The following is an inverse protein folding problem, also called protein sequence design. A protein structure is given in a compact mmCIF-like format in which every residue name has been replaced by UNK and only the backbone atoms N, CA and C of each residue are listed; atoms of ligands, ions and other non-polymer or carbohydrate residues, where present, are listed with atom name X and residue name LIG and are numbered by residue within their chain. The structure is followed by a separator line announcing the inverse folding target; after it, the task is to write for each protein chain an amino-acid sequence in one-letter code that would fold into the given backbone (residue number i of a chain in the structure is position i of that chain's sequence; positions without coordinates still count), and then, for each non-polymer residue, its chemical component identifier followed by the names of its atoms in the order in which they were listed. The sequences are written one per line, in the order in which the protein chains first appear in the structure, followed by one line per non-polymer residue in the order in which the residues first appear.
data_IF_180342475829
#
_entry.id   IF_180342475829
#
_cell.length_a   1.000
_cell.length_b   1.000
_cell.length_c   1.000
_cell.angle_alpha   90.00
_cell.angle_beta   90.00
_cell.angle_gamma   90.00
#
_symmetry.space_group_name_H-M   'P 1'
#
loop_
_entity.id
_entity.type
_entity.pdbx_description
1 polymer ?
#
# COMPACT_ATOMS: atom_id res chain seq x y z
N UNK A 1 20.03 6.24 -18.25
CA UNK A 1 20.57 6.66 -19.80
C UNK A 1 22.20 6.13 -19.57
N UNK A 2 23.04 6.68 -19.24
CA UNK A 2 24.44 6.18 -19.38
C UNK A 2 24.49 4.75 -18.71
N UNK A 3 24.50 4.39 -17.67
CA UNK A 3 24.61 2.79 -17.15
C UNK A 3 23.18 2.00 -17.45
N UNK A 4 22.53 2.65 -17.77
CA UNK A 4 21.35 1.50 -18.55
C UNK A 4 22.27 0.77 -20.17
N UNK A 5 22.33 2.40 -21.04
CA UNK A 5 23.11 1.78 -21.96
C UNK A 5 24.56 0.81 -21.70
N UNK A 6 25.28 1.18 -20.80
CA UNK A 6 26.27 0.43 -20.27
C UNK A 6 26.02 -0.99 -20.16
N UNK A 7 25.09 -0.98 -19.06
CA UNK A 7 24.84 -2.58 -18.31
C UNK A 7 24.02 -3.55 -19.43
N UNK A 8 22.84 -2.68 -20.53
CA UNK A 8 22.23 -3.27 -21.41
C UNK A 8 23.51 -4.09 -22.57
N UNK A 9 24.24 -2.94 -22.98
CA UNK A 9 25.35 -3.52 -23.72
C UNK A 9 26.15 -4.26 -23.20
N UNK A 10 26.67 -5.05 -22.15
CA UNK A 10 27.57 -5.62 -21.55
C UNK A 10 26.18 -7.11 -21.43
N UNK A 11 25.24 -6.89 -20.76
CA UNK A 11 24.30 -7.90 -21.08
C UNK A 11 24.05 -8.96 -22.42
N UNK A 12 23.44 -7.85 -23.47
CA UNK A 12 23.49 -8.49 -24.69
C UNK A 12 24.80 -8.73 -25.34
N UNK A 13 25.60 -8.43 -25.27
CA UNK A 13 27.14 -9.48 -25.56
C UNK A 13 26.97 -10.38 -25.15
N UNK A 14 26.58 -10.52 -23.95
CA UNK A 14 27.20 -11.85 -23.30
C UNK A 14 26.26 -12.56 -23.60
N UNK A 15 24.80 -12.27 -24.08
CA UNK A 15 23.79 -12.93 -24.72
C UNK A 15 24.24 -13.82 -26.14
N UNK A 16 24.31 -12.66 -26.96
CA UNK A 16 25.00 -13.25 -28.22
C UNK A 16 26.03 -14.28 -28.48
N UNK A 17 26.88 -13.66 -27.12
CA UNK A 17 28.25 -14.60 -27.01
C UNK A 17 27.79 -16.66 -27.23
N UNK A 18 26.63 -16.25 -26.18
CA UNK A 18 26.27 -17.81 -25.64
C UNK A 18 25.68 -18.56 -26.80
N UNK A 19 25.32 -17.75 -27.46
CA UNK A 19 24.87 -18.33 -29.12
C UNK A 19 25.59 -18.00 -30.40
N UNK A 20 26.69 -18.04 -29.99
CA UNK A 20 28.02 -17.68 -31.38
C UNK A 20 27.90 -16.76 -32.04
N UNK A 21 27.27 -15.75 -31.57
CA UNK A 21 26.85 -13.88 -32.59
C UNK A 21 28.17 -13.54 -32.25
N UNK A 22 28.40 -12.57 -32.88
CA UNK A 22 29.55 -11.25 -32.60
C UNK A 22 28.64 -9.89 -32.13
N UNK A 23 28.60 -9.97 -30.44
CA UNK A 23 28.01 -8.98 -30.37
C UNK A 23 28.48 -7.39 -30.93
N UNK A 24 30.14 -7.36 -31.43
CA UNK A 24 30.58 -6.02 -31.41
C UNK A 24 30.21 -5.52 -32.95
N UNK A 25 29.75 -6.73 -33.28
CA UNK A 25 29.23 -6.00 -35.16
C UNK A 25 27.86 -6.08 -35.16
N UNK A 26 26.86 -7.22 -34.23
CA UNK A 26 25.26 -6.97 -33.99
C UNK A 26 25.00 -5.58 -33.10
N UNK A 27 25.47 -5.69 -32.39
CA UNK A 27 25.05 -4.76 -31.37
C UNK A 27 25.75 -3.61 -31.65
N UNK A 28 24.49 -2.16 -32.00
CA UNK A 28 24.92 -0.63 -31.93
C UNK A 28 23.52 -0.34 -31.15
N UNK A 29 25.06 1.00 -29.98
CA UNK A 29 24.02 1.71 -29.27
C UNK A 29 24.65 2.85 -29.39
N UNK A 30 23.10 4.09 -29.68
CA UNK A 30 23.34 5.44 -29.78
C UNK A 30 22.43 5.98 -28.49
N UNK A 31 23.68 6.97 -27.94
CA UNK A 31 22.64 7.67 -26.81
C UNK A 31 22.07 8.94 -27.41
N UNK A 32 21.11 9.68 -27.25
CA UNK A 32 20.62 10.95 -27.79
C UNK A 32 20.34 11.48 -26.65
N UNK A 33 21.05 12.90 -26.79
CA UNK A 33 20.44 13.66 -25.36
C UNK A 33 20.95 15.08 -25.79
N UNK A 34 19.98 16.36 -25.06
CA UNK A 34 19.38 17.64 -25.63
C UNK A 34 21.14 18.33 -25.25
N UNK A 35 21.80 17.35 -24.10
CA UNK A 35 23.00 17.90 -23.28
C UNK A 35 24.15 18.18 -24.06
N UNK A 36 24.83 19.02 -23.96
CA UNK A 36 26.26 19.19 -24.83
C UNK A 36 27.09 18.34 -24.60
N UNK A 37 26.95 17.42 -23.40
CA UNK A 37 28.51 16.56 -23.01
C UNK A 37 27.66 15.74 -22.10
N UNK A 38 28.46 14.84 -22.00
CA UNK A 38 28.66 13.47 -20.77
C UNK A 38 28.18 13.88 -19.40
N UNK A 39 27.19 13.28 -18.66
CA UNK A 39 26.46 13.82 -17.16
C UNK A 39 27.28 14.93 -16.85
N UNK A 40 26.13 16.51 -17.47
CA UNK A 40 26.89 17.55 -17.29
C UNK A 40 26.42 18.12 -15.98
N UNK A 41 25.62 17.82 -15.01
CA UNK A 41 25.49 17.48 -13.77
C UNK A 41 26.42 17.02 -12.62
N UNK A 42 27.57 16.28 -12.88
CA UNK A 42 28.53 15.99 -13.14
C UNK A 42 29.95 16.73 -12.88
N UNK A 43 30.70 16.40 -12.55
CA UNK A 43 32.29 17.00 -12.46
C UNK A 43 32.78 16.57 -13.69
N UNK A 44 33.91 17.72 -14.40
CA UNK A 44 34.27 17.30 -15.51
C UNK A 44 35.29 16.14 -15.88
N UNK A 45 35.61 15.52 -14.72
CA UNK A 45 36.36 14.78 -14.34
C UNK A 45 35.57 13.25 -14.44
N UNK A 46 34.59 13.13 -13.81
CA UNK A 46 33.36 12.33 -14.29
C UNK A 46 32.86 12.04 -15.86
N UNK A 47 32.47 13.10 -16.55
CA UNK A 47 32.02 13.27 -17.33
C UNK A 47 33.12 13.09 -18.66
N UNK A 48 34.54 13.05 -18.37
CA UNK A 48 35.47 12.65 -19.09
C UNK A 48 35.84 11.10 -19.16
N UNK A 49 35.95 10.56 -18.05
CA UNK A 49 36.38 9.11 -17.80
C UNK A 49 34.75 8.58 -18.13
N UNK A 50 33.28 8.80 -17.76
CA UNK A 50 32.44 7.82 -19.23
C UNK A 50 32.54 8.24 -20.35
N UNK A 51 32.65 9.65 -21.20
CA UNK A 51 33.35 9.97 -22.14
C UNK A 51 34.31 8.59 -23.02
N UNK A 52 35.49 8.80 -22.18
CA UNK A 52 36.10 7.63 -22.51
C UNK A 52 35.28 6.42 -22.55
N UNK A 53 34.92 5.56 -21.38
CA UNK A 53 34.26 4.32 -21.28
C UNK A 53 33.25 4.36 -22.68
N UNK A 54 32.21 5.70 -22.78
CA UNK A 54 31.44 5.02 -24.20
C UNK A 54 32.80 5.05 -25.56
N UNK A 55 33.29 5.71 -25.55
CA UNK A 55 34.37 5.56 -27.01
C UNK A 55 34.83 4.16 -26.75
N UNK A 56 35.38 3.58 -25.81
CA UNK A 56 35.87 2.23 -25.58
C UNK A 56 34.73 1.42 -26.00
N UNK A 57 33.58 1.88 -25.64
CA UNK A 57 32.99 0.74 -25.95
C UNK A 57 31.87 0.66 -27.36
N UNK A 58 32.51 1.39 -28.20
CA UNK A 58 31.92 1.84 -29.51
C UNK A 58 30.29 1.99 -29.34
N UNK A 59 30.05 3.08 -28.15
CA UNK A 59 28.63 3.62 -27.85
C UNK A 59 28.63 5.15 -28.98
N UNK A 60 27.70 5.21 -29.90
CA UNK A 60 27.36 6.60 -31.07
C UNK A 60 27.04 7.61 -29.82
N UNK A 61 27.40 8.77 -29.44
CA UNK A 61 26.69 10.20 -29.30
C UNK A 61 26.07 10.98 -29.85
N UNK A 62 25.04 11.13 -29.58
CA UNK A 62 24.15 12.44 -30.35
C UNK A 62 23.97 13.43 -29.35
N UNK A 63 24.87 14.02 -28.82
CA UNK A 63 24.68 15.54 -27.68
C UNK A 63 24.28 16.51 -28.60
N UNK A 64 23.74 17.33 -28.15
CA UNK A 64 23.53 18.83 -28.29
C UNK A 64 22.01 18.53 -29.12
N UNK A 65 21.42 18.07 -29.28
CA UNK A 65 20.10 17.20 -30.09
C UNK A 65 18.88 16.98 -29.46
N UNK A 66 17.65 17.31 -29.68
CA UNK A 66 16.59 16.88 -29.15
C UNK A 66 15.57 16.38 -29.96
N UNK A 67 14.99 15.00 -29.47
CA UNK A 67 14.20 14.22 -30.47
C UNK A 67 12.76 15.22 -29.95
N UNK A 68 12.64 15.21 -32.10
CA UNK A 68 11.44 15.95 -32.26
C UNK A 68 9.87 15.82 -32.42
N UNK A 69 10.05 14.35 -33.15
CA UNK A 69 9.73 13.25 -32.98
C UNK A 69 9.59 11.79 -33.24
N UNK A 70 9.02 10.79 -32.81
CA UNK A 70 9.34 9.65 -32.71
C UNK A 70 8.50 8.76 -33.32
N UNK A 71 8.95 8.30 -34.54
CA UNK A 71 7.73 7.22 -35.19
C UNK A 71 8.35 6.04 -34.88
N UNK A 72 8.18 4.64 -35.17
CA UNK A 72 8.44 3.56 -35.17
C UNK A 72 9.28 2.93 -35.36
N UNK A 73 10.11 3.36 -36.44
CA UNK A 73 11.42 2.59 -36.63
C UNK A 73 12.94 3.95 -36.34
N UNK A 74 12.54 5.17 -36.38
CA UNK A 74 12.93 5.85 -36.35
C UNK A 74 12.65 7.70 -35.32
N UNK A 75 13.87 7.81 -34.90
CA UNK A 75 14.08 9.07 -34.47
C UNK A 75 14.32 10.63 -35.35
N UNK A 76 13.55 11.48 -35.28
CA UNK A 76 13.58 12.84 -35.30
C UNK A 76 14.52 13.66 -34.88
N UNK A 77 15.38 13.85 -35.24
CA UNK A 77 16.50 14.80 -34.64
C UNK A 77 16.09 16.42 -34.99
N UNK A 78 16.33 17.56 -34.00
CA UNK A 78 16.73 18.79 -34.32
C UNK A 78 17.76 18.96 -35.22
N UNK A 79 17.56 19.61 -36.57
CA UNK A 79 18.33 19.99 -37.52
C UNK A 79 18.15 19.00 -38.55
N UNK A 80 16.96 18.29 -38.37
CA UNK A 80 16.31 17.77 -39.43
C UNK A 80 17.87 16.02 -39.43
N UNK A 81 17.85 15.78 -38.75
CA UNK A 81 18.95 14.32 -38.52
C UNK A 81 17.88 13.06 -37.92
N UNK A 82 18.25 12.25 -38.94
CA UNK A 82 17.19 10.70 -38.79
C UNK A 82 18.11 9.76 -37.95
N UNK A 83 17.46 9.37 -37.17
CA UNK A 83 18.22 8.30 -36.24
C UNK A 83 17.56 7.21 -36.29
N UNK A 84 18.08 5.94 -37.01
CA UNK A 84 16.75 5.12 -37.17
C UNK A 84 17.44 4.21 -36.03
N UNK A 85 16.33 2.81 -35.40
CA UNK A 85 16.41 1.76 -34.22
C UNK A 85 15.52 1.07 -34.08
N UNK A 86 15.84 -0.13 -33.60
CA UNK A 86 15.30 -1.24 -33.54
C UNK A 86 14.71 -1.24 -32.46
N UNK A 87 14.63 -0.70 -31.57
CA UNK A 87 14.61 -0.64 -30.37
C UNK A 87 14.66 0.95 -29.26
N UNK A 88 14.14 1.56 -28.94
CA UNK A 88 14.11 2.64 -27.93
C UNK A 88 13.94 3.06 -26.49
N UNK A 89 14.73 3.26 -25.79
CA UNK A 89 14.59 3.63 -24.19
C UNK A 89 14.71 4.72 -24.08
N UNK A 90 13.28 5.30 -23.49
CA UNK A 90 13.24 7.06 -22.91
C UNK A 90 13.68 6.78 -21.84
N UNK A 91 15.07 7.61 -21.27
CA UNK A 91 15.44 8.12 -20.41
C UNK A 91 15.46 9.39 -20.01
N UNK A 92 14.57 9.66 -19.59
CA UNK A 92 14.19 11.41 -19.15
C UNK A 92 14.37 11.29 -17.38
N UNK A 93 14.32 12.89 -17.38
CA UNK A 93 14.43 12.83 -15.66
C UNK A 93 12.87 12.65 -15.30
N UNK A 94 12.76 12.31 -14.13
CA UNK A 94 11.88 12.50 -13.29
C UNK A 94 10.85 13.86 -13.33
N UNK A 95 9.47 13.79 -13.74
CA UNK A 95 8.88 15.01 -13.55
C UNK A 95 7.83 15.02 -12.66
N UNK A 96 7.30 15.85 -11.79
CA UNK A 96 6.52 15.90 -10.95
C UNK A 96 4.91 15.40 -11.37
N UNK A 97 4.38 14.86 -10.44
CA UNK A 97 3.18 14.60 -11.22
C UNK A 97 2.17 15.06 -11.28
N UNK A 98 1.24 15.63 -12.17
CA UNK A 98 0.36 16.71 -12.46
C UNK A 98 -0.40 17.05 -11.55
N UNK A 99 -1.00 16.15 -10.62
CA UNK A 99 -1.92 16.52 -9.77
C UNK A 99 -1.71 17.20 -8.94
N UNK A 100 -0.60 17.53 -8.61
CA UNK A 100 0.25 17.98 -7.39
C UNK A 100 0.10 19.70 -7.33
N UNK A 101 0.32 20.15 -8.73
CA UNK A 101 -0.18 21.50 -9.28
C UNK A 101 -1.60 21.68 -9.24
N UNK A 102 -2.67 20.74 -9.55
CA UNK A 102 -3.96 20.76 -9.86
C UNK A 102 -4.87 20.73 -8.02
N UNK A 103 -3.68 20.04 -7.42
CA UNK A 103 -4.45 20.16 -5.51
C UNK A 103 -4.45 21.32 -5.66
N UNK A 104 -4.04 22.79 -5.65
CA UNK A 104 -3.56 23.78 -5.21
C UNK A 104 -2.57 23.98 -4.20
N UNK A 105 -1.55 23.17 -4.63
CA UNK A 105 -0.34 23.42 -3.47
C UNK A 105 0.58 24.15 -3.99
N UNK A 106 1.49 25.04 -3.45
CA UNK A 106 2.67 25.82 -3.89
C UNK A 106 3.37 24.59 -4.27
N UNK A 107 3.72 24.75 -6.04
CA UNK A 107 5.14 24.04 -6.50
C UNK A 107 6.31 25.27 -7.02
N UNK A 108 7.50 23.98 -7.34
CA UNK A 108 8.20 24.91 -7.80
C UNK A 108 8.39 24.90 -9.58
N UNK A 109 8.97 25.50 -9.86
CA UNK A 109 9.15 26.39 -11.51
C UNK A 109 8.50 24.09 -12.26
N UNK A 110 9.49 23.57 -12.02
CA UNK A 110 9.19 21.93 -12.30
C UNK A 110 7.75 21.21 -11.91
N UNK A 111 7.12 22.07 -11.31
CA UNK A 111 5.70 21.37 -10.51
C UNK A 111 5.84 20.48 -9.15
N UNK A 112 7.27 20.09 -8.35
CA UNK A 112 7.15 19.70 -7.43
C UNK A 112 6.73 20.30 -6.36
N UNK A 113 6.32 19.99 -5.32
CA UNK A 113 5.49 20.25 -3.85
C UNK A 113 6.76 21.13 -3.54
N UNK A 114 6.68 22.40 -3.07
CA UNK A 114 7.10 22.79 -2.23
C UNK A 114 7.17 22.81 -0.86
N UNK A 115 7.95 22.57 -0.49
CA UNK A 115 7.99 22.44 1.44
C UNK A 115 8.93 23.00 2.37
N UNK A 116 8.61 23.30 3.38
CA UNK A 116 10.22 23.72 4.44
C UNK A 116 10.99 23.21 4.77
N UNK A 117 11.93 23.75 5.38
CA UNK A 117 12.92 22.61 6.36
C UNK A 117 12.25 21.54 7.59
N UNK A 118 11.07 21.45 7.53
CA UNK A 118 10.21 20.87 8.34
C UNK A 118 9.62 19.49 7.81
N UNK A 119 9.92 19.58 6.40
CA UNK A 119 9.29 18.81 5.15
C UNK A 119 7.40 18.92 5.06
N UNK A 120 7.28 20.11 5.61
CA UNK A 120 5.46 20.66 5.37
C UNK A 120 5.47 21.84 4.24
N UNK A 121 4.58 21.36 3.90
CA UNK A 121 3.58 22.03 2.83
C UNK A 121 3.93 23.92 2.86
N UNK A 122 4.31 24.56 2.14
CA UNK A 122 4.30 26.14 2.46
C UNK A 122 3.15 27.06 2.83
N UNK A 123 2.34 25.94 2.38
CA UNK A 123 1.04 26.81 1.95
C UNK A 123 -0.16 26.34 2.51
N UNK A 124 -0.20 24.41 2.71
CA UNK A 124 -1.32 23.95 3.00
C UNK A 124 -0.75 23.02 4.79
N UNK A 125 -0.80 23.83 5.61
CA UNK A 125 -0.33 23.06 7.18
C UNK A 125 -1.01 21.10 7.27
N UNK A 126 -0.12 21.01 7.80
CA UNK A 126 -0.36 19.55 7.58
C UNK A 126 -0.12 18.65 7.20
N UNK A 127 0.18 19.14 5.76
CA UNK A 127 0.80 18.27 4.65
C UNK A 127 2.22 18.19 4.74
N UNK A 128 2.42 16.91 4.11
CA UNK A 128 4.13 16.78 4.61
C UNK A 128 4.70 15.93 3.48
N UNK A 129 5.50 16.19 2.41
CA UNK A 129 6.28 15.40 1.34
C UNK A 129 7.72 15.63 2.04
N UNK A 130 8.42 14.25 0.85
CA UNK A 130 9.40 14.33 1.02
C UNK A 130 10.28 13.58 -0.43
N UNK A 131 11.54 13.21 -0.60
CA UNK A 131 11.72 12.37 -1.52
C UNK A 131 11.41 13.18 -3.45
N UNK A 132 11.54 12.12 -4.15
CA UNK A 132 11.45 12.87 -5.55
C UNK A 132 9.97 13.99 -5.97
N UNK A 133 8.91 14.09 -5.14
CA UNK A 133 7.57 14.57 -4.93
C UNK A 133 7.81 16.36 -4.62
N UNK A 134 9.09 16.34 -3.82
CA UNK A 134 9.14 17.59 -2.65
C UNK A 134 10.37 18.50 -3.30
N UNK A 135 10.45 19.69 -2.79
CA UNK A 135 11.36 20.58 -3.03
C UNK A 135 11.71 21.67 -2.04
N UNK A 136 12.46 21.21 -1.56
CA UNK A 136 12.79 21.93 -0.09
C UNK A 136 12.90 23.73 -0.93
N UNK A 137 12.17 24.49 -0.07
CA UNK A 137 12.84 25.92 -0.55
C UNK A 137 13.55 26.58 0.65
N UNK A 138 14.37 27.54 -0.68
CA UNK A 138 16.23 27.62 -0.16
C UNK A 138 17.05 26.43 -0.43
N UNK A 139 16.64 25.46 -0.48
CA UNK A 139 17.67 24.06 -0.66
C UNK A 139 17.54 22.93 -1.95
N UNK A 140 17.33 24.00 -3.44
CA UNK A 140 17.45 22.89 -4.19
C UNK A 140 18.65 21.85 -4.42
N UNK A 141 18.06 20.65 -4.93
CA UNK A 141 19.10 19.51 -4.74
C UNK A 141 18.58 18.42 -6.29
N UNK A 142 18.91 17.89 -6.90
CA UNK A 142 19.15 17.20 -7.44
C UNK A 142 18.02 16.05 -7.15
N UNK A 143 17.03 15.47 -7.85
CA UNK A 143 15.69 14.12 -7.58
C UNK A 143 17.21 12.93 -7.24
N UNK A 144 17.27 12.04 -5.97
CA UNK A 144 18.22 11.31 -5.63
C UNK A 144 17.81 10.84 -4.47
N UNK A 145 17.59 9.52 -4.56
CA UNK A 145 17.43 8.57 -3.63
C UNK A 145 18.21 9.20 -1.88
N UNK A 146 19.03 9.73 -2.17
CA UNK A 146 20.18 9.98 -0.88
C UNK A 146 19.34 11.15 0.09
N UNK A 147 19.29 11.91 -0.65
CA UNK A 147 18.13 12.86 -0.06
C UNK A 147 16.82 12.17 0.34
N UNK A 148 15.95 11.77 0.08
CA UNK A 148 14.81 11.07 0.48
C UNK A 148 15.38 9.98 1.55
N UNK A 149 15.72 9.47 1.90
CA UNK A 149 16.83 8.68 2.47
C UNK A 149 16.94 9.13 4.07
N UNK A 150 17.47 9.93 3.73
CA UNK A 150 17.78 10.92 4.92
C UNK A 150 16.90 11.83 5.63
N UNK A 151 15.96 12.09 4.59
CA UNK A 151 14.50 13.32 4.96
C UNK A 151 13.47 12.03 5.73
N UNK A 152 13.64 10.65 5.69
CA UNK A 152 12.81 9.85 6.28
C UNK A 152 12.92 10.25 8.03
N UNK A 153 13.76 9.96 8.58
CA UNK A 153 13.79 10.34 9.88
C UNK A 153 13.50 11.33 10.84
N UNK A 154 13.59 12.46 10.22
CA UNK A 154 12.81 13.98 10.60
C UNK A 154 11.66 14.11 10.10
N UNK A 155 11.40 13.67 8.84
CA UNK A 155 9.66 13.10 8.70
C UNK A 155 8.96 12.58 9.98
N UNK A 156 9.47 11.55 10.28
CA UNK A 156 8.34 10.58 10.86
C UNK A 156 8.61 10.79 12.19
N UNK A 157 9.55 12.19 13.10
CA UNK A 157 9.61 12.64 13.75
C UNK A 157 8.49 13.94 14.00
N UNK A 158 8.32 14.01 12.72
CA UNK A 158 7.68 15.41 12.67
C UNK A 158 6.02 15.38 12.50
N UNK A 159 5.55 13.95 11.63
CA UNK A 159 4.43 13.55 11.40
C UNK A 159 3.92 12.95 12.83
N UNK A 160 4.46 12.49 13.81
CA UNK A 160 4.28 12.13 14.99
C UNK A 160 4.39 13.71 15.71
N UNK A 161 4.90 14.93 15.57
CA UNK A 161 5.11 15.66 16.25
C UNK A 161 3.64 16.68 16.17
N UNK A 162 3.09 16.43 14.78
CA UNK A 162 1.52 17.09 14.09
C UNK A 162 0.72 16.46 14.83
N UNK A 163 0.41 14.98 14.79
CA UNK A 163 -0.50 14.29 15.32
C UNK A 163 -0.81 14.33 16.94
N UNK A 164 0.06 14.60 17.58
CA UNK A 164 0.41 15.08 18.84
C UNK A 164 -0.09 16.50 19.16
N UNK A 165 -0.26 17.12 18.29
CA UNK A 165 -0.01 18.87 18.78
C UNK A 165 0.70 19.23 19.00
N UNK A 166 2.30 18.99 19.06
CA UNK A 166 3.18 19.71 19.03
C UNK A 166 3.54 20.90 18.76
N UNK A 167 3.44 21.86 18.91
CA UNK A 167 4.37 23.42 18.30
C UNK A 167 5.26 22.83 17.59
N UNK A 168 5.20 23.16 16.29
CA UNK A 168 6.03 23.55 14.99
C UNK A 168 7.33 23.88 15.18
N UNK A 169 7.79 24.74 15.87
CA UNK A 169 8.98 25.37 16.67
C UNK A 169 9.39 24.31 17.30
N UNK A 170 8.88 22.75 17.61
CA UNK A 170 9.78 21.98 18.40
C UNK A 170 10.23 20.52 17.15
N UNK A 171 9.73 20.89 15.56
CA UNK A 171 10.09 20.39 14.68
C UNK A 171 11.30 19.78 14.21
N UNK A 172 11.87 18.72 13.77
CA UNK A 172 13.08 18.75 13.39
C UNK A 172 13.71 19.43 12.04
N UNK A 173 14.56 19.92 11.89
CA UNK A 173 14.53 20.67 10.61
C UNK A 173 15.59 19.68 10.06
N UNK A 174 15.56 19.44 8.35
CA UNK A 174 16.08 18.88 7.18
C UNK A 174 16.63 19.76 6.39
N UNK A 175 18.29 19.71 6.75
CA UNK A 175 19.01 20.44 5.45
C UNK A 175 19.96 19.43 4.99
N UNK A 176 19.30 19.28 3.45
CA UNK A 176 20.51 18.30 2.85
C UNK A 176 21.55 18.51 2.25
N UNK A 177 22.32 17.76 2.70
CA UNK A 177 23.85 17.76 2.00
C UNK A 177 24.39 18.65 0.53
N UNK A 178 24.96 19.27 0.55
CA UNK A 178 25.19 20.26 -1.09
C UNK A 178 26.21 18.75 -1.82
N UNK A 179 26.70 18.04 -1.57
CA UNK A 179 27.21 16.70 -2.53
C UNK A 179 26.96 15.30 -1.90
N UNK A 180 26.83 14.42 -2.44
CA UNK A 180 27.01 13.29 -2.00
C UNK A 180 27.54 12.42 -2.56
N UNK A 181 28.09 11.01 -2.39
CA UNK A 181 29.26 10.28 -2.95
C UNK A 181 27.82 9.20 -4.21
N UNK A 182 28.08 9.62 -5.65
CA UNK A 182 27.73 9.00 -6.23
C UNK A 182 28.60 7.49 -6.55
N UNK A 183 27.99 6.22 -6.84
CA UNK A 183 28.60 5.17 -7.44
C UNK A 183 27.62 5.02 -8.62
N UNK A 184 28.36 4.88 -10.03
CA UNK A 184 27.93 5.23 -11.18
C UNK A 184 28.46 3.70 -11.94
N UNK A 185 27.61 2.65 -12.02
CA UNK A 185 28.23 1.35 -12.75
C UNK A 185 28.66 1.67 -14.14
N UNK A 186 29.63 0.85 -14.58
CA UNK A 186 29.73 0.93 -16.06
C UNK A 186 29.39 -0.79 -16.76
N UNK A 187 28.93 -1.34 -15.61
CA UNK A 187 27.59 -2.65 -16.40
C UNK A 187 28.32 -3.91 -16.66
N UNK A 188 29.93 -3.71 -16.38
CA UNK A 188 31.11 -4.62 -16.76
C UNK A 188 31.83 -5.03 -14.94
N UNK A 189 30.99 -4.83 -14.24
CA UNK A 189 31.43 -4.92 -12.76
C UNK A 189 32.30 -4.09 -12.25
N UNK A 190 32.49 -3.10 -13.25
CA UNK A 190 33.43 -1.50 -12.77
C UNK A 190 32.42 -0.63 -12.11
N UNK A 191 32.87 0.64 -11.37
CA UNK A 191 32.13 1.75 -11.24
C UNK A 191 32.91 2.73 -11.02
N UNK A 192 32.70 4.25 -11.63
CA UNK A 192 32.44 5.39 -11.43
C UNK A 192 32.21 6.04 -10.21
N UNK A 193 32.92 6.41 -9.23
CA UNK A 193 32.86 7.48 -7.86
C UNK A 193 32.81 8.54 -8.38
N UNK A 194 31.92 9.43 -7.93
CA UNK A 194 31.47 10.87 -7.88
C UNK A 194 31.22 11.43 -6.58
N UNK A 195 32.10 12.23 -6.25
CA UNK A 195 31.94 13.10 -5.13
C UNK A 195 32.68 14.88 -5.08
N UNK A 196 32.11 15.42 -5.21
CA UNK A 196 31.98 16.75 -5.57
C UNK A 196 33.09 16.97 -7.20
N UNK A 197 34.27 17.24 -6.82
CA UNK A 197 35.36 17.45 -7.90
C UNK A 197 35.84 16.37 -8.19
N UNK A 198 35.95 15.08 -7.15
CA UNK A 198 36.69 14.03 -7.19
C UNK A 198 36.38 13.07 -8.53
N UNK A 199 36.74 11.92 -9.04
CA UNK A 199 36.29 11.25 -9.58
C UNK A 199 37.20 9.63 -9.47
N UNK A 200 36.77 8.64 -9.43
CA UNK A 200 37.56 7.38 -9.28
C UNK A 200 37.34 6.30 -10.07
N UNK A 201 37.90 5.73 -10.88
CA UNK A 201 37.42 4.11 -11.68
C UNK A 201 37.70 3.05 -11.43
N UNK A 202 36.77 2.25 -10.57
CA UNK A 202 37.44 0.95 -10.35
C UNK A 202 36.92 -0.52 -10.54
N UNK A 203 37.01 -1.74 -10.02
CA UNK A 203 35.85 -2.70 -10.15
C UNK A 203 35.93 -2.66 -8.35
N UNK A 204 36.37 -2.25 -6.77
CA UNK A 204 36.15 -2.94 -6.30
C UNK A 204 35.05 -1.59 -5.73
N UNK A 205 34.67 -0.46 -6.31
CA UNK A 205 33.93 0.76 -5.98
C UNK A 205 32.57 -0.15 -6.65
N UNK A 206 32.55 -1.06 -7.27
CA UNK A 206 31.12 -1.91 -7.68
C UNK A 206 31.17 -2.49 -7.11
N UNK A 207 32.08 -3.53 -6.12
CA UNK A 207 31.66 -4.21 -5.11
C UNK A 207 30.92 -3.69 -3.59
N UNK A 208 31.88 -2.15 -3.33
CA UNK A 208 31.86 -1.36 -2.27
C UNK A 208 29.76 -0.91 -2.70
N UNK A 209 29.55 -0.65 -3.82
CA UNK A 209 28.24 -0.43 -4.42
C UNK A 209 27.29 -1.55 -3.80
N UNK A 210 27.34 -2.57 -4.84
CA UNK A 210 26.67 -3.63 -4.27
C UNK A 210 26.21 -4.35 -2.83
N UNK A 211 27.29 -4.29 -2.29
CA UNK A 211 27.54 -3.99 -0.66
C UNK A 211 26.49 -3.04 0.23
N UNK A 212 26.78 -2.17 -0.42
CA UNK A 212 25.78 -0.59 0.42
C UNK A 212 24.48 -0.69 -0.59
N UNK A 213 24.18 -1.22 -1.40
CA UNK A 213 22.47 -1.23 -1.83
C UNK A 213 21.88 -2.47 -1.58
N UNK A 214 22.55 -3.81 -1.13
CA UNK A 214 22.04 -4.88 -0.48
C UNK A 214 22.49 -4.93 0.89
N UNK A 215 22.84 -4.13 2.13
CA UNK A 215 22.89 -3.70 3.17
C UNK A 215 21.51 -2.34 3.25
N UNK A 216 21.87 -1.36 2.34
CA UNK A 216 20.23 -1.18 2.62
C UNK A 216 18.88 -2.04 2.05
N UNK A 217 19.15 -2.73 1.43
CA UNK A 217 17.72 -3.40 1.51
C UNK A 217 17.10 -4.68 2.48
N UNK A 218 17.95 -4.89 3.29
CA UNK A 218 18.46 -6.23 4.11
C UNK A 218 17.85 -5.08 5.48
N UNK A 219 17.80 -3.82 5.37
CA UNK A 219 16.92 -3.18 6.43
C UNK A 219 15.96 -3.02 6.13
N UNK A 220 15.20 -3.50 5.03
CA UNK A 220 13.89 -3.50 4.93
C UNK A 220 12.94 -4.81 4.66
N UNK A 221 13.98 -5.84 4.39
CA UNK A 221 13.86 -7.58 4.27
C UNK A 221 14.22 -8.20 5.46
N UNK A 222 15.08 -8.04 5.55
CA UNK A 222 15.71 -8.77 7.31
C UNK A 222 15.90 -8.28 8.33
N UNK A 223 16.39 -6.88 8.56
CA UNK A 223 16.46 -6.40 9.65
C UNK A 223 15.25 -5.67 10.39
N UNK A 224 14.07 -5.64 9.91
CA UNK A 224 12.78 -5.26 10.39
C UNK A 224 12.56 -6.45 11.29
N UNK A 225 11.97 -6.08 13.03
CA UNK A 225 11.67 -7.00 13.64
C UNK A 225 10.34 -8.17 13.43
N UNK A 226 10.20 -9.07 13.61
CA UNK A 226 9.00 -10.40 13.09
C UNK A 226 7.93 -9.01 13.60
N UNK A 227 6.69 -9.47 12.68
CA UNK A 227 5.20 -8.56 13.35
C UNK A 227 5.36 -8.93 14.78
N UNK A 228 5.30 -10.48 15.06
CA UNK A 228 5.46 -10.74 16.75
C UNK A 228 6.10 -10.54 17.48
N UNK A 229 7.21 -10.11 16.95
CA UNK A 229 8.15 -9.23 18.64
C UNK A 229 8.18 -7.34 18.74
N UNK A 230 7.10 -6.88 17.23
CA UNK A 230 6.49 -5.51 17.13
C UNK A 230 4.82 -5.67 17.72
N UNK A 231 4.47 -6.62 18.17
CA UNK A 231 3.03 -6.52 18.87
C UNK A 231 3.37 -5.77 19.75
N UNK A 232 2.42 -5.08 20.67
CA UNK A 232 2.59 -4.28 21.68
C UNK A 232 1.77 -5.20 22.66
N UNK A 233 2.54 -5.70 24.35
CA UNK A 233 2.56 -6.86 25.03
C UNK A 233 0.71 -7.10 25.18
N UNK A 234 -0.16 -7.69 24.71
CA UNK A 234 -1.43 -8.21 25.34
C UNK A 234 -1.68 -7.07 26.58
N UNK A 235 -3.08 -6.44 26.73
CA UNK A 235 -3.52 -5.92 27.43
C UNK A 235 -3.51 -6.26 28.98
N UNK A 236 -3.09 -5.42 30.04
CA UNK A 236 -3.47 -6.28 31.29
C UNK A 236 -4.55 -6.94 31.65
N UNK A 237 -4.37 -8.07 31.92
CA UNK A 237 -5.60 -8.66 32.53
C UNK A 237 -6.27 -7.88 33.75
N UNK A 238 -8.26 -7.88 32.79
CA UNK A 238 -8.94 -7.30 33.28
C UNK A 238 -9.20 -7.75 34.42
N UNK A 239 -10.07 -6.79 35.95
CA UNK A 239 -10.53 -7.09 36.88
C UNK A 239 -11.11 -8.41 37.22
N UNK A 240 -11.52 -9.08 36.21
CA UNK A 240 -12.13 -10.44 36.20
C UNK A 240 -11.42 -11.29 35.76
N UNK A 241 -10.46 -11.32 35.25
CA UNK A 241 -9.72 -12.01 34.67
C UNK A 241 -8.54 -12.26 36.15
N UNK A 242 -8.45 -11.25 36.71
CA UNK A 242 -7.27 -11.14 38.06
C UNK A 242 -8.39 -11.35 39.31
N UNK A 243 -9.56 -11.77 39.21
CA UNK A 243 -10.04 -12.06 40.55
C UNK A 243 -10.14 -13.62 40.12
N UNK A 244 -10.08 -14.10 38.84
CA UNK A 244 -10.34 -15.69 38.85
C UNK A 244 -8.59 -16.40 38.49
N UNK A 245 -7.68 -15.59 39.42
CA UNK A 245 -6.66 -16.17 39.99
C UNK A 245 -5.91 -16.36 38.43
N UNK A 246 -4.24 -16.84 38.63
CA UNK A 246 -3.80 -17.46 37.72
C UNK A 246 -3.39 -18.02 36.88
N UNK A 247 -4.03 -19.09 36.87
CA UNK A 247 -4.35 -20.14 35.66
C UNK A 247 -5.29 -19.53 34.98
N UNK A 248 -6.34 -18.78 35.32
CA UNK A 248 -7.29 -18.02 33.89
C UNK A 248 -6.75 -16.53 33.53
N UNK A 249 -5.51 -16.06 33.91
CA UNK A 249 -4.45 -15.23 33.38
C UNK A 249 -3.60 -15.97 32.08
N UNK A 250 -3.13 -16.97 32.38
CA UNK A 250 -2.23 -18.19 31.45
C UNK A 250 -3.21 -18.31 30.45
N UNK A 251 -4.37 -18.98 31.08
CA UNK A 251 -5.41 -19.53 29.64
C UNK A 251 -5.98 -18.02 28.71
N UNK A 252 -5.84 -16.88 29.33
CA UNK A 252 -6.25 -15.54 28.45
C UNK A 252 -5.19 -15.03 27.91
N UNK A 253 -3.99 -15.27 28.51
CA UNK A 253 -3.02 -14.80 27.07
C UNK A 253 -2.32 -16.23 26.37
N UNK A 254 -2.40 -17.42 26.38
CA UNK A 254 -2.63 -18.44 25.89
C UNK A 254 -3.30 -18.81 24.64
N UNK A 255 -4.49 -18.35 24.51
CA UNK A 255 -5.46 -17.87 23.64
C UNK A 255 -4.74 -16.98 22.39
N UNK A 256 -4.54 -17.20 21.22
CA UNK A 256 -3.94 -16.55 19.58
C UNK A 256 -4.97 -15.42 19.55
N UNK A 257 -4.67 -14.13 19.50
CA UNK A 257 -5.38 -13.16 18.71
C UNK A 257 -6.52 -13.30 18.79
N UNK A 258 -7.24 -12.07 19.88
CA UNK A 258 -8.28 -11.53 19.69
C UNK A 258 -8.23 -10.16 18.46
N UNK A 259 -8.09 -11.02 17.45
CA UNK A 259 -7.82 -9.48 16.08
C UNK A 259 -9.38 -9.03 16.08
N UNK A 260 -8.88 -7.65 15.40
CA UNK A 260 -11.01 -7.27 14.80
C UNK A 260 -10.77 -8.23 13.92
N UNK A 261 -12.42 -8.07 13.42
CA UNK A 261 -13.34 -9.07 12.54
C UNK A 261 -13.27 -9.98 12.94
N UNK A 262 -13.55 -11.17 12.11
CA UNK A 262 -14.31 -12.52 12.61
C UNK A 262 -13.63 -13.19 13.53
N UNK A 263 -11.83 -12.60 13.58
CA UNK A 263 -11.10 -13.38 15.15
C UNK A 263 -11.59 -12.45 16.15
N UNK A 264 -12.51 -11.57 16.48
CA UNK A 264 -12.74 -11.19 17.87
C UNK A 264 -14.08 -12.07 18.36
N UNK A 265 -14.59 -13.28 17.86
CA UNK A 265 -15.72 -13.95 18.36
C UNK A 265 -15.76 -14.66 19.22
N UNK A 266 -16.69 -15.03 20.26
CA UNK A 266 -16.38 -16.17 21.38
C UNK A 266 -15.95 -17.50 20.51
N UNK A 267 -14.82 -18.08 20.88
CA UNK A 267 -14.65 -19.18 20.01
C UNK A 267 -15.92 -20.31 20.26
N UNK A 268 -15.60 -21.51 19.07
CA UNK A 268 -17.15 -22.09 19.04
C UNK A 268 -17.17 -22.79 20.20
N UNK A 269 -15.99 -23.32 20.75
CA UNK A 269 -16.01 -24.54 22.01
C UNK A 269 -16.73 -23.53 23.25
N UNK A 270 -16.71 -22.36 23.81
CA UNK A 270 -17.13 -22.03 24.36
C UNK A 270 -18.48 -21.82 24.23
N UNK A 271 -19.02 -21.39 23.02
CA UNK A 271 -20.38 -21.06 22.62
C UNK A 271 -21.02 -22.05 23.07
N UNK A 272 -20.96 -22.92 22.43
CA UNK A 272 -21.09 -24.99 22.23
C UNK A 272 -21.54 -24.98 23.87
N UNK A 273 -20.45 -25.05 24.75
CA UNK A 273 -20.79 -25.07 26.52
C UNK A 273 -22.01 -24.07 26.69
N UNK A 274 -21.91 -23.03 26.35
CA UNK A 274 -23.04 -22.00 26.51
C UNK A 274 -24.22 -22.61 26.41
N UNK A 275 -24.41 -23.01 25.12
CA UNK A 275 -25.55 -23.16 24.82
C UNK A 275 -25.84 -24.67 24.95
N UNK A 276 -24.97 -25.38 25.64
CA UNK A 276 -25.73 -26.88 26.21
C UNK A 276 -25.88 -26.35 27.59
N UNK A 277 -25.20 -25.89 28.29
CA UNK A 277 -25.38 -25.56 29.63
C UNK A 277 -27.09 -24.68 29.56
N UNK A 278 -27.31 -23.75 28.40
CA UNK A 278 -28.78 -23.07 28.66
C UNK A 278 -29.94 -24.28 28.26
N UNK A 279 -29.60 -25.02 27.61
CA UNK A 279 -30.63 -26.49 27.47
C UNK A 279 -30.71 -27.42 28.46
N UNK A 280 -29.91 -27.67 29.74
CA UNK A 280 -29.85 -28.25 30.45
C UNK A 280 -30.61 -27.57 31.49
N UNK A 281 -30.26 -25.99 31.69
CA UNK A 281 -30.98 -25.07 32.58
C UNK A 281 -32.77 -25.22 32.28
N UNK A 282 -33.18 -24.77 30.90
CA UNK A 282 -34.41 -24.75 30.54
C UNK A 282 -34.18 -25.51 29.07
N UNK A 283 -34.74 -25.82 28.43
CA UNK A 283 -35.04 -26.63 26.80
C UNK A 283 -35.15 -25.37 26.08
N UNK A 284 -34.83 -25.25 25.10
CA UNK A 284 -34.93 -24.25 24.43
C UNK A 284 -36.52 -24.37 23.23
N UNK A 285 -37.23 -23.46 23.29
CA UNK A 285 -38.57 -23.74 22.08
C UNK A 285 -38.21 -24.29 20.84
N UNK A 286 -38.76 -25.54 20.74
CA UNK A 286 -38.05 -26.60 19.32
C UNK A 286 -39.76 -25.88 18.50
N UNK A 287 -39.72 -25.70 17.09
CA UNK A 287 -40.28 -25.08 16.18
C UNK A 287 -39.70 -25.93 14.56
N UNK A 288 -40.92 -26.46 14.03
CA UNK A 288 -41.15 -27.44 13.43
C UNK A 288 -41.26 -26.40 11.94
N UNK A 289 -41.23 -24.94 12.35
CA UNK A 289 -40.63 -24.08 11.12
C UNK A 289 -39.46 -23.79 10.72
N UNK A 290 -38.66 -24.34 12.08
CA UNK A 290 -36.92 -23.67 12.10
C UNK A 290 -36.47 -25.03 11.53
N UNK A 291 -36.27 -25.22 10.26
CA UNK A 291 -35.87 -26.07 9.10
C UNK A 291 -34.05 -26.50 9.52
N UNK A 292 -33.09 -25.62 9.36
CA UNK A 292 -32.04 -25.83 10.16
C UNK A 292 -31.75 -24.14 11.14
N UNK A 293 -31.06 -24.35 12.44
CA UNK A 293 -30.73 -24.09 13.37
C UNK A 293 -29.90 -24.37 14.57
N UNK A 294 -29.86 -24.06 15.70
CA UNK A 294 -29.38 -24.51 16.73
C UNK A 294 -28.83 -26.12 16.85
N UNK A 295 -29.69 -27.37 16.20
CA UNK A 295 -29.39 -28.64 16.74
C UNK A 295 -28.55 -28.93 15.40
N UNK A 296 -28.76 -28.31 14.21
CA UNK A 296 -27.87 -28.71 13.16
C UNK A 296 -27.17 -26.94 12.73
N UNK A 297 -26.30 -26.62 13.19
CA UNK A 297 -25.99 -25.25 12.89
C UNK A 297 -25.66 -25.30 11.38
N UNK A 298 -25.80 -23.86 10.55
CA UNK A 298 -25.18 -24.00 9.25
C UNK A 298 -24.91 -22.46 9.34
N UNK A 299 -24.04 -22.38 8.24
CA UNK A 299 -23.54 -20.90 8.02
C UNK A 299 -24.92 -19.82 7.82
N UNK A 300 -26.21 -19.89 7.77
CA UNK A 300 -27.70 -19.57 8.11
C UNK A 300 -28.73 -19.71 8.73
N UNK A 301 -29.69 -19.44 9.47
CA UNK A 301 -31.22 -20.48 9.79
C UNK A 301 -31.69 -20.52 8.52
N UNK A 302 -32.39 -21.83 8.30
CA UNK A 302 -33.56 -21.79 7.06
C UNK A 302 -34.74 -21.46 8.26
N UNK A 303 -35.96 -20.86 7.89
CA UNK A 303 -37.51 -20.65 8.22
C UNK A 303 -38.43 -20.63 7.67
N UNK A 304 -39.19 -21.27 7.41
CA UNK A 304 -40.26 -21.46 6.98
C UNK A 304 -41.25 -20.86 7.28
N UNK A 305 -41.97 -19.58 6.53
CA UNK A 305 -42.54 -18.45 6.75
C UNK A 305 -44.11 -18.40 5.36
N UNK A 306 -44.70 -18.53 5.88
CA UNK A 306 -46.16 -18.54 5.02
C UNK A 306 -45.75 -19.88 3.14
N UNK A 307 -44.75 -20.61 3.66
CA UNK A 307 -44.89 -21.18 2.22
C UNK A 307 -43.47 -21.27 1.82
N UNK A 308 -42.51 -20.44 1.97
CA UNK A 308 -41.55 -20.07 1.62
C UNK A 308 -40.25 -20.28 2.45
N UNK A 309 -38.91 -20.95 2.46
CA UNK A 309 -38.04 -20.69 3.11
C UNK A 309 -37.32 -19.74 3.17
N UNK A 310 -37.76 -18.61 3.99
CA UNK A 310 -36.37 -17.68 4.71
C UNK A 310 -34.95 -17.54 5.16
N UNK A 311 -34.10 -17.18 4.88
CA UNK A 311 -32.87 -17.45 5.26
C UNK A 311 -32.59 -15.73 6.31
N UNK A 312 -31.95 -16.59 7.49
CA UNK A 312 -31.43 -15.85 8.38
C UNK A 312 -30.09 -15.76 9.34
N UNK A 313 -29.11 -14.85 8.57
CA UNK A 313 -27.88 -14.63 8.69
C UNK A 313 -27.75 -12.78 9.98
N UNK A 314 -26.70 -13.15 10.85
CA UNK A 314 -25.75 -11.77 11.53
C UNK A 314 -24.36 -11.81 11.41
N UNK A 315 -24.19 -10.93 10.84
CA UNK A 315 -22.53 -10.93 11.23
C UNK A 315 -22.57 -9.34 11.94
N UNK A 316 -21.37 -9.59 12.59
CA UNK A 316 -21.63 -8.00 13.21
C UNK A 316 -19.45 -8.18 13.88
N UNK A 317 -18.92 -6.93 13.40
CA UNK A 317 -17.46 -6.63 13.61
C UNK A 317 -16.87 -5.43 14.53
N UNK A 318 -16.35 -6.37 15.29
CA UNK A 318 -15.49 -4.47 15.85
C UNK A 318 -14.60 -4.20 14.74
N UNK A 319 -14.24 -2.79 14.16
CA UNK A 319 -13.78 -2.00 13.31
C UNK A 319 -12.02 -2.35 13.15
N UNK A 320 -11.66 -3.18 12.58
CA UNK A 320 -10.54 -3.51 11.58
C UNK A 320 -9.83 -2.62 11.37
N UNK A 321 -10.83 -1.58 10.34
CA UNK A 321 -10.21 -0.82 9.15
C UNK A 321 -10.51 0.50 9.43
N UNK A 322 -9.42 1.36 9.13
CA UNK A 322 -9.60 3.05 9.18
C UNK A 322 -10.37 3.94 9.04
N UNK A 323 -10.52 3.04 7.45
CA UNK A 323 -11.48 4.31 6.58
C UNK A 323 -13.08 3.54 6.77
N UNK A 324 -14.37 4.30 7.16
CA UNK A 324 -15.75 3.86 7.73
C UNK A 324 -16.16 3.45 6.30
N UNK A 325 -15.51 4.11 5.28
CA UNK A 325 -16.43 3.79 3.81
C UNK A 325 -16.29 2.15 3.38
N UNK A 326 -14.72 2.37 3.37
CA UNK A 326 -14.62 0.71 3.75
C UNK A 326 -14.39 -0.46 4.05
N UNK A 327 -14.51 -0.06 5.42
CA UNK A 327 -15.22 -1.05 6.12
C UNK A 327 -17.09 -1.44 6.27
N UNK A 328 -17.24 -0.37 6.14
CA UNK A 328 -18.93 -0.07 5.45
C UNK A 328 -19.18 -1.60 4.50
N UNK A 329 -18.62 -1.19 3.40
CA UNK A 329 -18.48 -1.91 2.26
C UNK A 329 -18.21 -3.22 2.48
N UNK A 330 -17.26 -3.29 3.40
CA UNK A 330 -16.50 -5.27 4.36
C UNK A 330 -17.54 -5.90 4.91
N UNK A 331 -18.59 -5.05 6.17
CA UNK A 331 -18.99 -5.51 6.80
C UNK A 331 -20.73 -5.99 5.90
N UNK A 332 -21.04 -5.35 5.04
CA UNK A 332 -22.02 -5.44 4.31
C UNK A 332 -22.23 -6.77 3.53
N UNK A 333 -20.47 -6.97 2.30
CA UNK A 333 -20.63 -8.02 1.71
C UNK A 333 -20.32 -9.29 2.50
N UNK A 334 -19.56 -9.31 4.27
CA UNK A 334 -19.35 -10.00 4.74
C UNK A 334 -20.92 -11.34 5.20
N UNK A 335 -21.62 -9.99 5.66
CA UNK A 335 -23.17 -10.34 6.29
C UNK A 335 -23.83 -10.76 5.06
N UNK A 336 -23.60 -10.46 3.88
CA UNK A 336 -24.15 -11.24 2.92
C UNK A 336 -23.46 -12.58 2.27
N UNK A 337 -22.23 -12.91 2.63
CA UNK A 337 -21.58 -14.00 2.50
C UNK A 337 -22.30 -15.21 2.87
N UNK A 338 -23.21 -15.47 4.34
CA UNK A 338 -23.85 -16.51 4.86
C UNK A 338 -24.86 -17.00 3.97
N UNK A 339 -25.34 -15.78 3.33
CA UNK A 339 -26.78 -16.19 2.02
C UNK A 339 -26.41 -16.35 1.10
N UNK A 340 -25.36 -15.67 0.55
CA UNK A 340 -24.53 -16.41 -0.98
C UNK A 340 -24.18 -17.84 -0.54
N UNK A 341 -23.88 -18.46 0.30
CA UNK A 341 -23.27 -20.02 0.90
C UNK A 341 -24.35 -20.66 0.74
N UNK A 342 -25.00 -20.43 1.27
CA UNK A 342 -26.61 -20.91 1.14
C UNK A 342 -27.67 -20.96 0.05
N UNK A 343 -26.75 -20.63 -1.03
CA UNK A 343 -27.22 -20.32 -2.56
C UNK A 343 -28.43 -19.45 -2.63
N UNK A 344 -28.42 -18.29 -1.60
CA UNK A 344 -29.68 -17.85 -1.00
C UNK A 344 -29.65 -16.42 -2.18
N UNK A 345 -31.09 -15.69 -1.91
CA UNK A 345 -31.23 -14.32 -2.66
C UNK A 345 -31.29 -13.45 -1.40
N UNK A 346 -30.82 -12.69 -1.11
CA UNK A 346 -30.61 -11.52 -0.03
C UNK A 346 -31.92 -10.67 -0.47
N UNK A 347 -32.85 -10.52 0.36
CA UNK A 347 -33.84 -9.22 0.10
C UNK A 347 -33.82 -8.23 1.15
N UNK A 348 -33.32 -8.44 2.55
CA UNK A 348 -33.14 -7.32 3.47
C UNK A 348 -31.99 -7.44 4.12
N UNK A 349 -31.69 -6.33 5.00
CA UNK A 349 -30.47 -6.03 5.71
C UNK A 349 -30.88 -4.65 6.78
N UNK A 350 -30.89 -4.93 8.37
CA UNK A 350 -31.38 -4.65 9.18
C UNK A 350 -29.54 -4.01 9.57
N UNK A 351 -29.33 -2.84 9.97
CA UNK A 351 -27.94 -2.20 10.37
C UNK A 351 -28.04 -2.31 11.64
N UNK A 352 -26.97 -2.61 12.11
CA UNK A 352 -26.19 -2.73 13.95
C UNK A 352 -25.28 -1.99 14.06
N UNK A 353 -24.80 -0.73 14.61
CA UNK A 353 -23.96 0.03 14.75
C UNK A 353 -23.47 0.76 15.96
N UNK A 354 -21.64 0.60 16.42
CA UNK A 354 -21.41 0.95 17.41
C UNK A 354 -20.66 2.33 16.88
N UNK A 355 -20.53 3.03 17.22
CA UNK A 355 -20.02 4.42 17.45
C UNK A 355 -19.19 5.00 18.61
N UNK A 356 -18.03 5.58 18.00
CA UNK A 356 -17.41 5.56 19.05
C UNK A 356 -17.87 7.31 19.46
N UNK A 357 -17.46 7.78 20.82
CA UNK A 357 -18.04 8.98 21.57
C UNK A 357 -17.34 10.00 20.71
N UNK A 358 -17.83 11.02 20.37
CA UNK A 358 -17.05 12.03 19.86
C UNK A 358 -18.13 13.16 19.46
N UNK A 359 -17.84 14.20 19.35
CA UNK A 359 -18.32 15.26 19.03
C UNK A 359 -20.27 14.87 18.19
N UNK A 360 -20.98 15.56 18.30
CA UNK A 360 -22.33 14.78 17.40
C UNK A 360 -22.04 14.88 16.02
N UNK A 361 -21.39 16.28 15.15
CA UNK A 361 -20.89 16.39 13.73
C UNK A 361 -20.25 15.24 13.52
N UNK A 362 -19.31 14.50 14.25
CA UNK A 362 -18.40 13.71 14.17
C UNK A 362 -19.02 12.51 14.04
N UNK A 363 -19.80 12.12 15.26
CA UNK A 363 -20.68 10.75 15.05
C UNK A 363 -21.54 10.73 13.46
N UNK A 364 -22.18 11.81 13.39
CA UNK A 364 -22.79 12.37 12.32
C UNK A 364 -22.11 11.94 10.93
N UNK A 365 -20.83 12.71 10.70
CA UNK A 365 -19.73 12.34 9.36
C UNK A 365 -19.28 10.59 9.01
N UNK A 366 -18.88 10.48 10.66
CA UNK A 366 -18.43 8.59 10.67
C UNK A 366 -19.63 7.85 10.62
N UNK A 367 -20.93 8.01 10.50
CA UNK A 367 -22.19 7.10 10.06
C UNK A 367 -22.41 7.67 8.89
N UNK A 368 -22.45 8.62 8.29
CA UNK A 368 -22.39 8.85 6.64
C UNK A 368 -21.24 8.12 6.39
N UNK A 369 -19.90 7.83 6.37
CA UNK A 369 -19.45 7.49 4.93
C UNK A 369 -19.44 5.60 5.42
N UNK A 370 -20.11 5.34 6.83
CA UNK A 370 -19.64 4.07 7.33
C UNK A 370 -20.69 3.61 6.19
N UNK A 371 -22.35 4.05 6.28
CA UNK A 371 -23.35 3.73 5.76
C UNK A 371 -23.44 3.83 4.13
N UNK A 372 -22.62 4.73 3.53
CA UNK A 372 -22.37 4.81 2.16
C UNK A 372 -21.61 3.87 1.43
N UNK A 373 -20.51 3.32 2.31
CA UNK A 373 -19.78 2.07 1.97
C UNK A 373 -20.97 0.59 2.27
N UNK A 374 -21.50 0.77 3.14
CA UNK A 374 -22.36 -0.46 3.26
C UNK A 374 -23.16 -0.77 2.49
N UNK A 375 -24.11 0.38 1.98
CA UNK A 375 -25.35 0.71 1.39
C UNK A 375 -24.70 0.58 -0.47
N UNK A 376 -23.50 0.80 -0.36
CA UNK A 376 -22.84 0.22 -1.80
C UNK A 376 -22.81 -1.12 -1.85
N UNK A 377 -22.38 -1.70 -0.97
CA UNK A 377 -22.21 -3.04 -0.87
C UNK A 377 -23.69 -4.34 -1.00
N UNK A 378 -24.61 -3.44 -0.39
CA UNK A 378 -25.81 -3.83 -0.31
C UNK A 378 -26.70 -3.64 -1.80
N UNK A 379 -26.52 -2.54 -2.38
CA UNK A 379 -26.75 -2.61 -3.45
C UNK A 379 -26.14 -3.24 -4.64
N UNK A 380 -25.02 -4.02 -4.65
CA UNK A 380 -24.92 -5.14 -5.52
C UNK A 380 -25.17 -6.49 -5.63
N UNK A 381 -25.60 -6.79 -4.47
CA UNK A 381 -26.49 -7.68 -4.46
C UNK A 381 -28.02 -7.60 -4.26
N UNK A 382 -28.73 -6.66 -4.36
CA UNK A 382 -29.76 -5.90 -4.61
C UNK A 382 -30.64 -6.10 -3.45
N UNK A 383 -30.15 -5.71 -2.05
CA UNK A 383 -30.48 -6.06 -0.79
C UNK A 383 -31.06 -4.91 -0.46
N UNK A 384 -32.16 -4.40 0.49
CA UNK A 384 -32.45 -3.32 0.60
C UNK A 384 -32.34 -3.27 2.23
N UNK A 385 -31.57 -2.01 2.42
CA UNK A 385 -31.31 -1.36 3.82
C UNK A 385 -32.87 -1.05 4.65
N UNK A 386 -33.64 -1.89 5.26
CA UNK A 386 -34.65 -1.42 5.71
C UNK A 386 -34.94 -1.39 7.07
N UNK A 387 -33.81 -0.93 8.09
CA UNK A 387 -33.92 -0.17 9.07
C UNK A 387 -32.33 -0.69 10.11
N UNK A 388 -32.22 -0.27 11.16
CA UNK A 388 -32.11 -0.84 11.98
C UNK A 388 -31.21 -0.18 13.10
N UNK A 389 -30.58 -0.48 14.17
CA UNK A 389 -30.38 0.75 15.79
C UNK A 389 -28.39 1.02 15.20
N UNK A 390 -28.69 2.10 16.23
CA UNK A 390 -26.63 2.83 16.43
C UNK A 390 -27.17 2.79 18.01
N UNK A 391 -26.15 2.47 18.40
CA UNK A 391 -25.16 2.85 19.99
C UNK A 391 -24.14 3.30 20.04
N UNK A 392 -23.40 3.83 21.01
CA UNK A 392 -22.32 4.69 21.75
C UNK A 392 -21.44 3.68 22.36
N UNK A 393 -20.41 3.14 22.01
CA UNK A 393 -19.32 2.69 22.77
C UNK A 393 -18.02 2.82 22.59
N UNK A 394 -16.58 2.36 23.24
CA UNK A 394 -15.38 2.40 22.92
C UNK A 394 -14.70 2.42 21.71
N UNK A 395 -15.73 1.36 20.50
CA UNK A 395 -15.13 1.29 19.44
C UNK A 395 -15.56 0.95 18.52
N UNK A 396 -15.76 1.75 17.31
CA UNK A 396 -16.39 1.34 16.16
C UNK A 396 -16.52 -0.03 15.60
N UNK A 397 -18.08 -0.76 15.67
CA UNK A 397 -18.73 -1.57 15.04
C UNK A 397 -19.79 -1.25 14.13
N UNK A 398 -19.94 -2.48 13.21
CA UNK A 398 -20.34 -2.41 12.06
C UNK A 398 -20.91 -4.48 11.91
N UNK A 399 -22.12 -4.05 11.63
CA UNK A 399 -23.20 -5.31 11.17
C UNK A 399 -24.45 -5.33 10.74
N UNK A 400 -24.47 -6.37 9.81
CA UNK A 400 -26.11 -6.51 9.37
C UNK A 400 -26.83 -8.07 9.63
N UNK A 401 -28.11 -7.92 10.17
CA UNK A 401 -28.70 -8.99 10.03
C UNK A 401 -29.42 -9.10 8.46
N UNK A 402 -29.25 -9.89 7.83
CA UNK A 402 -29.56 -10.33 6.64
C UNK A 402 -30.92 -11.54 6.69
N UNK A 403 -31.87 -11.04 5.98
CA UNK A 403 -32.73 -11.39 5.36
C UNK A 403 -32.88 -12.23 4.26
N UNK A 404 -33.24 -12.95 3.80
CA UNK A 404 -32.93 -13.81 2.16
C UNK A 404 -34.22 -14.64 1.57
N UNK A 405 -33.81 -15.64 0.53
CA UNK A 405 -35.33 -16.82 0.84
C UNK A 405 -34.37 -17.74 -0.06
N UNK A 406 -34.25 -19.08 -0.17
CA UNK A 406 -33.55 -19.75 -0.88
C UNK A 406 -34.80 -20.82 -1.23
N UNK A 407 -34.50 -21.40 -2.39
CA UNK A 407 -35.16 -22.31 -2.96
C UNK A 407 -35.44 -23.60 -2.16
N UNK A 408 -36.63 -23.87 -1.36
CA UNK A 408 -36.98 -24.97 -0.75
C UNK A 408 -35.77 -26.46 -0.84
N UNK A 409 -34.94 -26.28 -0.07
CA UNK A 409 -33.81 -27.65 0.04
C UNK A 409 -34.16 -28.77 0.40
N UNK A 410 -35.45 -28.82 1.09
CA UNK A 410 -36.19 -29.93 1.81
C UNK A 410 -37.84 -29.98 0.92
N UNK A 411 -37.73 -29.57 -0.41
CA UNK A 411 -38.99 -30.23 -1.28
C UNK A 411 -39.38 -31.20 -2.04
N UNK A 412 -40.14 -32.07 -1.19
CA UNK A 412 -40.85 -32.91 -2.10
C UNK A 412 -40.25 -34.11 -3.04
N UNK A 413 -39.71 -34.94 -2.44
CA UNK A 413 -39.59 -36.43 -3.26
C UNK A 413 -40.97 -36.47 -3.59
N UNK A 414 -41.21 -36.51 -4.73
CA UNK A 414 -42.91 -36.87 -5.23
C UNK A 414 -43.79 -36.11 -6.05
N UNK A 415 -43.77 -35.39 -7.25
CA UNK A 415 -45.47 -35.31 -7.53
C UNK A 415 -45.02 -36.18 -8.99
N UNK A 416 -45.46 -37.57 -9.25
CA UNK A 416 -45.97 -38.26 -10.60
C UNK A 416 -47.71 -38.34 -10.10
#
# INVERSE_FOLDING_TARGET
GIELALSMQHRLKGELAKVGKDGDRLLKMVLVSRSKSVLPTHSKAVSRIFTRILKERDVKLLFGVSVVEAKEEVLVLTGGIMQPFDECVWCTQGCAQSWIKDSGFDVDANGFLQVDTHMESTNSPGVFAAGDVASILGHPRPKAGVFAVFAGKPLASNLRSAVLGVQKRRYLDYFPQKTFLGLIGTGDGCAVASKGTMALESKWLWELKDWIDRKWMWTYTGGLPDMEDMMPPPPPPNEVARAAGPEAIKMLEEVPMRCGGCGAKVGATTLTQALKRLELYRPLPDRSEVLVGLKAPDDCALVRVGGVVGLHTVDFFRGFYEDPFVFGKIAANHALSDCHAMAGTAVSALAVVVLPFALESKVEDTLVQLMAGATDGLREANCALVGGHTCEGKELALGFAINGTVEDPFGAAGAG
#
